data_IF_205416741974
#
_entry.id   IF_205416741974
#
_cell.length_a   1.000
_cell.length_b   1.000
_cell.length_c   1.000
_cell.angle_alpha   90.00
_cell.angle_beta   90.00
_cell.angle_gamma   90.00
#
_symmetry.space_group_name_H-M   'P 1'
#
loop_
_entity.id
_entity.type
_entity.pdbx_description
1 polymer ?
#
# COMPACT_ATOMS: atom_id res chain seq x y z
N UNK A 1 0.64 -16.74 -14.74
CA UNK A 1 0.20 -17.52 -14.39
C UNK A 1 0.02 -16.81 -12.81
N UNK A 2 -0.90 -16.99 -11.90
CA UNK A 2 -1.00 -15.99 -10.68
C UNK A 2 -0.24 -16.74 -9.48
N UNK A 3 0.59 -15.65 -8.95
CA UNK A 3 1.38 -15.82 -7.78
C UNK A 3 0.38 -16.59 -6.52
N UNK A 4 -0.09 -15.61 -6.12
CA UNK A 4 -1.24 -16.19 -5.16
C UNK A 4 -0.63 -15.39 -3.62
N UNK A 5 0.51 -14.90 -3.89
CA UNK A 5 1.16 -14.01 -2.81
C UNK A 5 0.42 -12.89 -2.06
N UNK A 6 0.34 -12.84 -1.28
CA UNK A 6 -0.51 -12.02 -0.75
C UNK A 6 -0.17 -11.73 1.20
N UNK A 7 -0.23 -10.67 1.58
CA UNK A 7 -0.38 -10.46 3.35
C UNK A 7 -0.74 -9.36 3.43
N UNK A 8 -1.80 -9.54 4.61
CA UNK A 8 -2.60 -8.52 5.37
C UNK A 8 -2.02 -7.88 6.21
N UNK A 9 -1.99 -6.29 6.57
CA UNK A 9 -1.34 -6.19 7.76
C UNK A 9 -2.70 -4.75 8.39
N UNK A 10 -3.16 -5.07 9.78
CA UNK A 10 -4.09 -3.87 9.75
C UNK A 10 -3.52 -2.78 10.35
N UNK A 11 -3.67 -1.23 9.57
CA UNK A 11 -3.24 -0.25 10.35
C UNK A 11 -4.18 0.70 10.78
N UNK A 12 -3.41 1.81 11.02
CA UNK A 12 -4.52 3.11 11.54
C UNK A 12 -4.04 3.93 10.78
N UNK A 13 -4.90 5.17 10.16
CA UNK A 13 -4.26 6.52 9.16
C UNK A 13 -5.40 7.10 8.61
N UNK A 14 -5.57 7.20 7.00
CA UNK A 14 -6.36 7.80 6.11
C UNK A 14 -5.63 7.84 5.07
N UNK A 15 -6.82 7.37 4.30
CA UNK A 15 -6.60 7.14 2.47
C UNK A 15 -7.54 8.44 2.06
N UNK A 16 -6.73 9.20 0.84
CA UNK A 16 -7.60 9.96 0.07
C UNK A 16 -8.03 9.08 -1.61
N UNK A 17 -9.49 8.91 -1.14
CA UNK A 17 -10.16 8.18 -2.41
C UNK A 17 -10.86 9.89 -3.41
N UNK A 18 -11.92 9.21 -3.88
CA UNK A 18 -12.50 10.24 -5.13
C UNK A 18 -13.22 10.79 -4.53
N UNK A 19 -14.44 10.02 -3.21
CA UNK A 19 -14.63 11.00 -2.50
C UNK A 19 -14.22 11.89 -1.09
N UNK A 20 -13.00 11.98 -1.46
CA UNK A 20 -12.26 12.66 0.08
C UNK A 20 -11.94 11.55 0.81
N UNK A 21 -11.26 12.13 2.15
CA UNK A 21 -10.57 11.52 3.17
C UNK A 21 -11.35 10.32 3.90
N UNK A 22 -11.12 9.02 3.89
CA UNK A 22 -11.86 8.69 4.59
C UNK A 22 -10.40 7.72 5.50
N UNK A 23 -11.19 6.87 6.79
CA UNK A 23 -10.72 6.03 7.79
C UNK A 23 -10.02 5.30 7.21
N UNK A 24 -8.82 4.27 7.09
CA UNK A 24 -7.96 2.90 6.80
C UNK A 24 -7.72 2.23 8.01
N UNK A 25 -8.36 0.71 7.64
CA UNK A 25 -8.22 -0.23 8.81
C UNK A 25 -7.17 -1.19 8.38
N UNK A 26 -6.63 -1.29 7.35
CA UNK A 26 -6.06 -2.53 6.59
C UNK A 26 -4.77 -2.11 5.42
N UNK A 27 -4.43 -2.41 5.25
CA UNK A 27 -3.64 -2.57 3.76
C UNK A 27 -3.30 -4.26 3.45
N UNK A 28 -3.64 -4.60 1.96
CA UNK A 28 -3.33 -5.89 1.44
C UNK A 28 -2.48 -5.79 0.55
N UNK A 29 -1.02 -6.12 0.70
CA UNK A 29 -0.07 -6.14 -0.38
C UNK A 29 0.47 -7.59 -0.89
N UNK A 30 -0.08 -7.59 -1.96
CA UNK A 30 0.34 -8.53 -2.96
C UNK A 30 1.41 -8.66 -3.85
N UNK A 31 1.97 -9.88 -4.62
CA UNK A 31 2.64 -9.79 -5.67
C UNK A 31 2.03 -10.63 -6.82
N UNK A 32 1.32 -9.86 -7.80
CA UNK A 32 0.68 -10.42 -8.98
C UNK A 32 0.20 -9.81 -10.03
N UNK A 33 -0.24 -9.85 -11.09
CA UNK A 33 -0.97 -9.36 -12.20
C UNK A 33 -1.71 -8.32 -12.13
N UNK A 34 -0.99 -6.64 -12.10
CA UNK A 34 -1.87 -5.72 -12.03
C UNK A 34 -3.15 -5.82 -13.26
N UNK A 35 -3.82 -4.82 -12.83
CA UNK A 35 -4.66 -4.39 -13.91
C UNK A 35 -4.59 -2.89 -14.52
N UNK A 36 -3.95 -2.31 -13.81
CA UNK A 36 -3.24 -1.05 -15.11
C UNK A 36 -1.87 -1.43 -15.37
N UNK A 37 -0.74 -1.41 -14.48
CA UNK A 37 0.45 -1.42 -14.71
C UNK A 37 1.44 -2.18 -15.67
N UNK A 38 2.08 -1.70 -16.42
CA UNK A 38 2.47 -2.56 -18.05
C UNK A 38 3.77 -3.71 -17.41
N UNK A 39 3.48 -4.64 -16.33
CA UNK A 39 4.06 -5.39 -15.92
C UNK A 39 3.27 -7.07 -16.15
N UNK A 40 3.74 -8.00 -16.09
CA UNK A 40 3.41 -9.30 -16.14
C UNK A 40 3.11 -9.51 -14.28
N UNK A 41 3.86 -9.19 -13.46
CA UNK A 41 3.36 -9.58 -12.43
C UNK A 41 4.03 -8.02 -11.90
N UNK A 42 2.92 -7.16 -10.40
CA UNK A 42 3.60 -5.87 -9.82
C UNK A 42 3.38 -6.31 -8.35
N UNK A 43 3.76 -5.82 -7.56
CA UNK A 43 3.54 -4.91 -6.33
C UNK A 43 2.39 -4.68 -6.34
N UNK A 44 1.21 -5.22 -5.99
CA UNK A 44 0.14 -4.41 -5.62
C UNK A 44 -0.12 -3.98 -4.08
N UNK A 45 -0.58 -2.44 -3.62
CA UNK A 45 -1.08 -2.53 -2.17
C UNK A 45 -2.26 -2.09 -2.37
N UNK A 46 -2.97 -2.46 -2.11
CA UNK A 46 -4.53 -1.90 -1.35
C UNK A 46 -4.88 -1.60 0.19
N UNK A 47 -4.67 -0.21 0.32
CA UNK A 47 -5.09 0.49 1.51
C UNK A 47 -6.71 0.54 1.28
N UNK A 48 -7.40 0.01 2.53
CA UNK A 48 -9.06 -0.60 2.64
C UNK A 48 -9.55 -0.40 3.78
N UNK A 49 -11.01 -0.02 3.71
CA UNK A 49 -11.44 0.10 4.66
C UNK A 49 -13.40 -0.67 4.14
N UNK A 50 -13.05 -1.84 4.63
CA UNK A 50 -13.90 -2.64 3.92
C UNK A 50 -15.09 -2.42 4.90
N UNK A 51 -15.57 -1.94 5.98
CA UNK A 51 -16.32 -1.83 6.63
C UNK A 51 -17.73 -0.30 5.91
N UNK A 52 -16.82 0.80 4.80
CA UNK A 52 -17.10 1.59 4.32
C UNK A 52 -17.22 1.27 2.79
N UNK A 53 -17.32 -0.25 2.27
CA UNK A 53 -17.68 0.11 1.25
C UNK A 53 -16.24 -0.33 0.44
N UNK A 54 -16.76 -1.09 -1.38
CA UNK A 54 -15.71 -1.11 -1.82
C UNK A 54 -14.98 0.04 -2.33
N UNK A 55 -15.79 0.93 -2.44
CA UNK A 55 -15.04 2.42 -2.72
C UNK A 55 -14.16 2.92 -2.16
N UNK A 56 -14.44 2.46 -0.40
CA UNK A 56 -12.96 3.05 0.70
C UNK A 56 -11.63 2.06 0.30
N UNK A 57 -10.92 2.34 -0.92
CA UNK A 57 -9.87 2.19 -1.73
C UNK A 57 -9.00 2.98 -2.14
N UNK A 58 -7.40 2.85 -1.78
CA UNK A 58 -6.27 3.52 -2.64
C UNK A 58 -5.22 2.53 -2.68
N UNK A 59 -5.36 1.96 -4.01
CA UNK A 59 -4.75 0.91 -4.79
C UNK A 59 -3.26 1.52 -5.82
N UNK A 60 -2.35 0.83 -5.44
CA UNK A 60 -1.12 1.10 -5.92
C UNK A 60 -0.21 -0.05 -6.59
N UNK A 61 0.20 -0.02 -8.11
CA UNK A 61 0.89 -0.90 -8.57
C UNK A 61 1.96 -0.77 -8.59
N UNK A 62 3.11 -1.20 -8.75
CA UNK A 62 4.54 -1.29 -9.08
C UNK A 62 5.36 -2.08 -9.27
N UNK A 63 6.25 -1.48 -10.23
CA UNK A 63 7.90 -2.62 -9.93
C UNK A 63 8.35 -3.05 -8.96
N UNK A 64 8.98 -4.52 -9.14
CA UNK A 64 9.33 -5.07 -8.25
C UNK A 64 10.78 -4.20 -7.52
N UNK A 65 11.52 -3.10 -8.50
CA UNK A 65 12.41 -2.16 -8.22
C UNK A 65 11.93 -1.16 -6.85
N UNK A 66 10.77 -0.63 -7.39
CA UNK A 66 10.36 0.88 -7.15
C UNK A 66 9.66 -0.14 -5.84
N UNK A 67 9.18 -0.86 -5.75
CA UNK A 67 8.65 -1.63 -4.65
C UNK A 67 9.74 -1.39 -3.10
N UNK A 68 10.59 -2.32 -3.80
CA UNK A 68 11.76 -2.16 -2.64
C UNK A 68 12.53 -0.92 -2.06
N UNK A 69 12.37 -0.18 -3.34
CA UNK A 69 12.78 1.65 -3.12
C UNK A 69 11.70 2.26 -2.17
N UNK A 70 10.53 2.16 -2.42
CA UNK A 70 9.40 2.61 -1.51
C UNK A 70 9.80 1.95 0.18
N UNK A 71 9.79 0.78 0.36
CA UNK A 71 10.16 -0.09 1.12
C UNK A 71 11.10 0.44 2.11
N UNK A 72 12.38 0.78 1.70
CA UNK A 72 13.64 1.60 2.17
C UNK A 72 13.10 2.64 2.58
N UNK A 73 12.47 3.92 1.64
CA UNK A 73 12.59 5.00 1.81
C UNK A 73 11.51 5.39 2.97
N UNK A 74 10.14 5.01 3.13
CA UNK A 74 10.01 3.95 4.74
C UNK A 74 10.13 4.16 5.49
N UNK A 75 11.43 3.09 5.73
CA UNK A 75 11.98 3.13 7.05
C UNK A 75 13.02 4.07 7.44
N UNK A 76 14.16 4.46 6.02
CA UNK A 76 14.81 5.80 6.36
C UNK A 76 14.02 7.01 7.04
N UNK A 77 12.84 7.34 6.34
CA UNK A 77 11.76 8.41 6.77
C UNK A 77 11.51 8.02 8.20
N UNK A 78 11.18 7.03 8.87
CA UNK A 78 10.56 6.70 10.33
C UNK A 78 11.82 7.22 10.72
N UNK A 79 13.50 6.76 10.84
CA UNK A 79 14.59 6.24 11.57
C UNK A 79 15.04 7.80 11.48
N UNK A 80 14.83 8.75 10.44
CA UNK A 80 14.91 10.24 10.66
C UNK A 80 14.37 10.82 11.72
N UNK A 81 12.90 10.59 11.64
CA UNK A 81 11.90 10.81 12.54
C UNK A 81 12.16 10.60 14.00
N UNK A 82 12.86 9.50 14.17
CA UNK A 82 13.15 9.12 15.60
C UNK A 82 14.62 10.13 16.00
N UNK A 83 15.42 10.12 14.81
CA UNK A 83 16.48 10.81 15.45
C UNK A 83 16.40 12.06 15.84
N UNK A 84 15.57 13.18 14.97
CA UNK A 84 15.12 13.91 14.88
C UNK A 84 14.15 14.22 16.56
N UNK A 85 13.95 13.19 16.67
CA UNK A 85 13.09 13.20 18.29
C UNK A 85 11.54 13.45 17.89
N UNK A 86 11.30 12.99 16.70
CA UNK A 86 9.22 13.16 16.62
C UNK A 86 8.36 11.89 16.64
N UNK A 87 9.03 10.90 16.79
CA UNK A 87 8.53 9.62 17.41
C UNK A 87 9.69 8.76 18.33
#
# INVERSE_FOLDING_TARGET
>A
MCTMIVEKVKIDGSGKGINGWFKLEQANVSYDHPFDAPFEHALNIDFVNESQGVGARVAVELSEQAARELARAILDVLDQANTDGHI
#
